data_IF_268955305104
#
_entry.id   IF_268955305104
#
_cell.length_a   1.000
_cell.length_b   1.000
_cell.length_c   1.000
_cell.angle_alpha   90.00
_cell.angle_beta   90.00
_cell.angle_gamma   90.00
#
_symmetry.space_group_name_H-M   'P 1'
#
loop_
_entity.id
_entity.type
_entity.pdbx_description
1 polymer ?
#
# COMPACT_ATOMS: atom_id res chain seq x y z
N UNK A 1 -0.74 5.11 -34.71
CA UNK A 1 0.57 3.75 -33.77
C UNK A 1 0.00 3.79 -32.85
N UNK A 2 0.40 2.51 -31.94
CA UNK A 2 0.22 1.72 -30.71
C UNK A 2 -0.37 2.33 -29.89
N UNK A 3 -1.52 2.63 -29.41
CA UNK A 3 -1.93 3.26 -28.04
C UNK A 3 -1.24 1.91 -26.63
N UNK A 4 -0.03 2.13 -26.35
CA UNK A 4 0.22 1.04 -24.95
C UNK A 4 -0.16 1.82 -23.80
N UNK A 5 -1.71 2.26 -23.48
CA UNK A 5 -2.54 2.34 -22.08
C UNK A 5 -1.97 1.18 -22.12
N UNK A 6 -1.62 0.98 -20.29
CA UNK A 6 -1.43 -0.39 -19.72
C UNK A 6 -2.83 -0.66 -19.04
N UNK A 7 -3.12 -1.79 -20.21
CA UNK A 7 -4.31 -2.36 -19.98
C UNK A 7 -4.66 -3.10 -18.65
N UNK A 8 -5.59 -3.10 -17.78
CA UNK A 8 -5.58 -3.79 -17.06
C UNK A 8 -5.62 -5.38 -17.15
N UNK A 9 -5.43 -6.12 -18.50
CA UNK A 9 -5.18 -7.45 -19.04
C UNK A 9 -3.48 -7.84 -18.84
N UNK A 10 -2.83 -6.86 -19.70
CA UNK A 10 -1.36 -6.59 -19.82
C UNK A 10 -0.89 -7.14 -18.06
N UNK A 11 -0.99 -6.17 -16.97
CA UNK A 11 -0.85 -7.05 -15.48
C UNK A 11 -1.24 -8.10 -15.24
N UNK A 12 -2.87 -8.20 -15.12
CA UNK A 12 -3.13 -9.54 -15.13
C UNK A 12 -2.45 -10.91 -15.67
N UNK A 13 -1.89 -10.81 -17.24
CA UNK A 13 -1.24 -11.66 -17.50
C UNK A 13 0.29 -12.06 -17.12
N UNK A 14 0.98 -10.76 -16.87
CA UNK A 14 2.19 -10.65 -16.07
C UNK A 14 2.11 -11.53 -14.85
N UNK A 15 0.98 -11.22 -13.84
CA UNK A 15 0.80 -11.91 -12.84
C UNK A 15 0.93 -13.79 -12.96
N UNK A 16 0.16 -14.07 -14.18
CA UNK A 16 0.03 -15.20 -14.05
C UNK A 16 1.25 -16.27 -14.95
N UNK A 17 1.94 -15.22 -15.33
CA UNK A 17 3.48 -15.51 -15.72
C UNK A 17 4.53 -15.36 -14.60
N UNK A 18 4.20 -14.89 -13.68
CA UNK A 18 5.12 -14.96 -12.38
C UNK A 18 4.95 -16.04 -11.61
N UNK A 19 3.64 -16.68 -11.64
CA UNK A 19 2.91 -18.17 -11.05
C UNK A 19 3.55 -19.14 -11.65
N UNK A 20 4.36 -19.12 -12.84
CA UNK A 20 4.93 -20.37 -13.82
C UNK A 20 6.78 -19.89 -13.79
N UNK A 21 7.00 -19.02 -13.17
CA UNK A 21 8.31 -18.59 -13.27
C UNK A 21 9.14 -19.00 -11.56
N UNK A 22 8.12 -19.07 -10.72
CA UNK A 22 8.69 -19.09 -9.67
C UNK A 22 8.91 -20.61 -8.83
N UNK A 23 8.85 -21.15 -10.16
CA UNK A 23 9.14 -22.88 -9.87
C UNK A 23 10.97 -23.24 -10.20
N UNK A 24 11.92 -22.20 -10.21
CA UNK A 24 13.56 -22.61 -9.85
C UNK A 24 13.81 -22.15 -8.09
N UNK A 25 13.68 -23.31 -7.32
CA UNK A 25 14.33 -23.16 -5.96
C UNK A 25 13.38 -23.28 -4.83
N UNK A 26 13.08 -23.94 -4.22
CA UNK A 26 11.96 -24.47 -3.35
C UNK A 26 12.78 -23.60 -2.18
N UNK A 27 12.54 -22.61 -1.84
CA UNK A 27 12.91 -21.81 -0.60
C UNK A 27 11.74 -22.28 0.48
N UNK A 28 11.45 -22.95 1.62
CA UNK A 28 10.22 -23.40 2.39
C UNK A 28 9.46 -22.25 2.42
N UNK A 29 8.28 -21.87 2.47
CA UNK A 29 7.20 -20.87 2.47
C UNK A 29 7.36 -20.82 3.53
N UNK A 30 7.33 -19.52 4.11
CA UNK A 30 7.21 -18.88 5.65
C UNK A 30 5.59 -19.39 6.42
N UNK A 31 5.93 -20.09 7.03
CA UNK A 31 4.40 -20.59 8.21
C UNK A 31 4.34 -19.92 9.66
N UNK A 32 2.64 -19.78 9.15
CA UNK A 32 2.17 -19.02 10.20
C UNK A 32 2.51 -20.21 11.47
N UNK A 33 3.39 -19.68 12.55
CA UNK A 33 3.24 -20.42 13.94
C UNK A 33 1.87 -20.62 14.39
N UNK A 34 1.19 -21.63 15.17
CA UNK A 34 0.30 -22.03 15.96
C UNK A 34 -0.51 -20.52 16.98
N UNK A 35 -1.55 -19.72 16.98
CA UNK A 35 -1.62 -18.78 17.22
C UNK A 35 -1.60 -18.31 18.83
N UNK A 36 -1.21 -17.44 19.93
CA UNK A 36 -0.81 -16.89 20.93
C UNK A 36 -2.90 -17.66 21.99
N UNK A 37 -2.56 -18.33 22.98
CA UNK A 37 -3.51 -18.76 23.76
C UNK A 37 -4.72 -17.82 23.96
N UNK A 38 -5.82 -17.93 23.85
CA UNK A 38 -7.31 -17.09 23.83
C UNK A 38 -7.42 -16.75 25.45
N UNK A 39 -7.31 -15.53 25.48
CA UNK A 39 -7.81 -14.52 26.15
C UNK A 39 -8.89 -14.14 26.09
N UNK A 40 -9.98 -13.26 27.24
CA UNK A 40 -11.26 -13.04 27.10
C UNK A 40 -11.04 -12.10 26.47
N UNK A 41 -10.14 -10.70 26.00
CA UNK A 41 -10.30 -9.90 25.59
C UNK A 41 -10.40 -10.02 24.21
N UNK A 42 -9.30 -10.70 23.52
CA UNK A 42 -9.12 -10.90 22.45
C UNK A 42 -10.93 -11.92 21.45
N UNK A 43 -10.98 -12.52 22.73
CA UNK A 43 -12.69 -12.73 22.21
C UNK A 43 -14.09 -12.21 21.83
N UNK A 44 -13.73 -11.35 23.33
CA UNK A 44 -14.57 -10.09 23.21
C UNK A 44 -14.84 -9.28 21.98
N UNK A 45 -13.76 -8.60 21.58
CA UNK A 45 -13.35 -8.08 20.50
C UNK A 45 -13.71 -8.62 19.11
N UNK A 46 -13.42 -9.75 18.86
CA UNK A 46 -14.37 -10.76 17.99
C UNK A 46 -15.26 -10.77 17.66
N UNK A 47 -16.04 -10.79 18.58
CA UNK A 47 -17.66 -11.11 18.21
C UNK A 47 -17.97 -10.17 17.63
N UNK A 48 -17.62 -8.83 17.93
CA UNK A 48 -18.50 -8.15 16.62
C UNK A 48 -18.16 -8.00 14.95
N UNK A 49 -17.20 -8.43 14.90
CA UNK A 49 -16.64 -9.13 13.73
C UNK A 49 -17.29 -10.11 13.21
N UNK A 50 -17.06 -11.42 13.98
CA UNK A 50 -17.86 -12.64 13.45
C UNK A 50 -19.36 -12.26 12.54
N UNK A 51 -20.43 -11.84 13.88
CA UNK A 51 -21.32 -11.38 13.34
C UNK A 51 -21.97 -10.12 12.06
N UNK A 52 -20.90 -9.09 11.91
CA UNK A 52 -20.98 -8.61 10.41
C UNK A 52 -20.61 -9.36 9.53
N UNK A 53 -19.35 -10.57 9.64
CA UNK A 53 -19.21 -11.40 8.42
C UNK A 53 -19.80 -12.89 8.53
N UNK A 54 -20.38 -13.06 9.43
CA UNK A 54 -21.96 -13.76 8.69
C UNK A 54 -22.61 -13.37 8.09
N UNK A 55 -23.37 -12.17 8.35
CA UNK A 55 -24.06 -11.16 7.81
C UNK A 55 -24.26 -11.38 6.30
N UNK A 56 -22.53 -11.15 5.79
CA UNK A 56 -22.15 -11.58 4.56
C UNK A 56 -22.04 -12.42 3.77
N UNK A 57 -21.77 -13.81 4.60
CA UNK A 57 -21.61 -14.99 4.50
C UNK A 57 -22.98 -15.28 3.96
N UNK A 58 -23.90 -15.15 4.74
CA UNK A 58 -25.58 -15.41 4.49
C UNK A 58 -26.21 -14.48 2.99
N UNK A 59 -25.59 -13.40 3.00
CA UNK A 59 -26.34 -13.10 1.92
C UNK A 59 -25.85 -13.22 0.96
N UNK A 60 -24.32 -13.99 1.03
CA UNK A 60 -23.71 -14.77 -0.32
C UNK A 60 -24.51 -16.50 -0.61
N UNK A 61 -25.54 -16.67 0.60
CA UNK A 61 -25.95 -17.77 0.01
C UNK A 61 -24.99 -18.96 0.09
N UNK A 62 -23.82 -18.59 1.16
CA UNK A 62 -22.72 -19.80 1.50
C UNK A 62 -23.45 -20.74 1.94
N UNK A 63 -23.33 -22.29 1.96
CA UNK A 63 -23.54 -23.30 2.77
C UNK A 63 -23.28 -23.20 4.28
N UNK A 64 -24.37 -23.46 5.08
CA UNK A 64 -23.85 -24.07 6.62
C UNK A 64 -22.53 -24.54 6.59
N UNK A 65 -22.12 -25.57 6.23
CA UNK A 65 -20.91 -25.92 6.28
C UNK A 65 -19.63 -25.63 5.85
N UNK A 66 -19.53 -24.82 4.93
CA UNK A 66 -18.99 -23.79 4.42
C UNK A 66 -18.88 -22.52 5.26
N UNK A 67 -19.83 -22.51 5.69
CA UNK A 67 -19.82 -20.99 6.27
C UNK A 67 -19.31 -21.28 8.01
N UNK A 68 -19.33 -22.33 8.41
CA UNK A 68 -18.37 -22.94 9.78
C UNK A 68 -17.16 -23.01 9.75
N UNK A 69 -16.45 -23.25 8.49
CA UNK A 69 -15.18 -23.47 8.20
C UNK A 69 -14.55 -21.99 7.98
N UNK A 70 -15.49 -20.88 7.08
CA UNK A 70 -14.98 -19.74 6.60
C UNK A 70 -15.27 -18.64 8.02
N UNK A 71 -15.25 -18.86 8.99
CA UNK A 71 -15.76 -18.58 10.36
C UNK A 71 -14.63 -18.68 11.30
N UNK A 72 -14.51 -20.31 11.40
CA UNK A 72 -12.90 -20.67 11.92
C UNK A 72 -11.80 -20.07 11.33
N UNK A 73 -11.75 -20.08 9.88
CA UNK A 73 -10.47 -19.22 9.25
C UNK A 73 -10.59 -17.64 9.57
N UNK A 74 -11.41 -17.20 9.61
CA UNK A 74 -11.64 -15.68 9.65
C UNK A 74 -11.43 -15.60 11.36
N UNK A 75 -11.69 -16.48 12.70
CA UNK A 75 -10.91 -15.99 13.75
C UNK A 75 -9.76 -16.18 13.59
N UNK A 76 -8.86 -17.65 13.01
CA UNK A 76 -7.66 -17.52 13.10
C UNK A 76 -7.31 -16.16 12.66
N UNK A 77 -7.54 -15.81 11.54
CA UNK A 77 -6.98 -14.38 10.85
C UNK A 77 -6.89 -13.67 11.79
N UNK A 78 -7.63 -13.12 12.45
CA UNK A 78 -7.96 -12.23 13.82
C UNK A 78 -6.65 -12.12 14.87
N UNK A 79 -6.88 -13.56 15.36
CA UNK A 79 -5.86 -13.86 16.16
C UNK A 79 -4.50 -13.69 15.30
N UNK A 80 -4.36 -13.80 14.97
CA UNK A 80 -2.74 -14.26 14.12
C UNK A 80 -2.41 -12.58 13.81
N UNK A 81 -3.53 -11.87 13.31
CA UNK A 81 -3.27 -10.26 13.33
C UNK A 81 -3.19 -9.21 14.23
N UNK A 82 -4.05 -10.15 15.36
CA UNK A 82 -4.01 -9.32 16.36
C UNK A 82 -2.69 -9.68 17.27
N UNK A 83 -1.93 -10.48 17.52
CA UNK A 83 -0.58 -10.56 17.68
C UNK A 83 0.30 -10.22 17.39
N UNK A 84 0.80 -9.66 16.23
CA UNK A 84 1.81 -9.54 15.22
C UNK A 84 1.23 -7.84 15.03
N UNK A 85 0.08 -7.59 14.95
CA UNK A 85 0.02 -6.25 14.43
C UNK A 85 -1.07 -5.42 15.33
N UNK A 86 -1.33 -6.02 16.06
CA UNK A 86 -2.21 -5.14 17.50
C UNK A 86 -3.61 -5.37 17.11
N UNK A 87 -4.64 -4.78 17.90
CA UNK A 87 -5.90 -4.83 17.82
C UNK A 87 -6.17 -3.67 16.90
N UNK A 88 -5.83 -2.51 16.52
CA UNK A 88 -6.25 -1.78 15.68
C UNK A 88 -6.38 -2.11 14.10
N UNK A 89 -5.04 -2.77 13.51
CA UNK A 89 -5.03 -3.28 12.38
C UNK A 89 -5.35 -5.17 12.30
N UNK A 90 -5.45 -5.65 13.35
CA UNK A 90 -6.63 -6.69 13.26
C UNK A 90 -8.11 -6.01 12.95
N UNK A 91 -8.35 -5.63 13.66
CA UNK A 91 -9.73 -4.99 13.35
C UNK A 91 -9.98 -3.96 11.95
N UNK A 92 -8.93 -3.84 10.99
CA UNK A 92 -8.68 -3.26 9.70
C UNK A 92 -8.78 -4.66 9.00
N UNK A 93 -8.09 -5.59 9.36
CA UNK A 93 -7.64 -6.71 8.12
C UNK A 93 -9.29 -7.66 8.37
N UNK A 94 -10.35 -7.30 9.57
CA UNK A 94 -11.54 -8.05 9.63
C UNK A 94 -12.42 -7.19 8.79
N UNK A 95 -12.82 -6.21 8.57
CA UNK A 95 -13.00 -4.86 7.94
C UNK A 95 -12.75 -5.06 6.28
N UNK A 96 -11.44 -5.06 6.10
CA UNK A 96 -11.25 -5.52 4.81
C UNK A 96 -11.40 -6.83 4.41
N UNK A 97 -11.99 -8.32 4.85
CA UNK A 97 -11.96 -9.22 4.51
C UNK A 97 -13.86 -8.91 4.19
N UNK A 98 -14.35 -8.40 5.70
CA UNK A 98 -15.88 -7.85 4.86
C UNK A 98 -16.35 -7.68 3.95
N UNK A 99 -15.52 -6.47 3.54
CA UNK A 99 -15.68 -5.75 2.26
C UNK A 99 -15.44 -6.35 0.89
N UNK A 100 -14.27 -7.25 0.89
CA UNK A 100 -13.98 -8.46 0.35
C UNK A 100 -15.07 -9.16 -0.77
N UNK A 101 -15.29 -9.68 0.84
CA UNK A 101 -16.25 -10.89 0.58
C UNK A 101 -17.36 -10.36 0.25
N UNK A 102 -17.84 -8.99 0.67
CA UNK A 102 -19.51 -8.61 0.07
C UNK A 102 -19.18 -8.21 -1.25
N UNK A 103 -18.05 -7.95 -1.63
CA UNK A 103 -17.90 -7.50 -3.25
C UNK A 103 -18.05 -8.60 -4.36
N UNK A 104 -17.28 -9.41 -4.02
CA UNK A 104 -17.76 -10.63 -4.48
C UNK A 104 -19.23 -11.21 -5.04
N UNK A 105 -20.44 -10.62 -4.24
CA UNK A 105 -21.56 -10.60 -4.42
C UNK A 105 -21.96 -9.95 -6.56
N UNK A 106 -22.01 -10.49 -6.94
CA UNK A 106 -22.65 -10.39 -8.18
C UNK A 106 -23.68 -8.75 -8.62
N UNK A 107 -24.26 -9.02 -8.01
CA UNK A 107 -25.41 -8.18 -7.85
C UNK A 107 -25.04 -6.91 -7.06
N UNK A 108 -24.06 -6.50 -6.52
CA UNK A 108 -23.74 -5.35 -6.16
C UNK A 108 -22.50 -4.36 -7.58
N UNK A 109 -21.85 -5.03 -8.62
CA UNK A 109 -21.26 -4.80 -9.41
C UNK A 109 -20.11 -4.01 -9.03
N UNK A 110 -19.53 -4.41 -7.64
CA UNK A 110 -18.06 -4.13 -7.54
C UNK A 110 -17.10 -4.86 -7.64
N UNK A 111 -16.01 -4.54 -8.05
CA UNK A 111 -14.41 -5.35 -8.34
C UNK A 111 -14.08 -5.80 -6.94
N UNK A 112 -13.84 -7.16 -7.12
CA UNK A 112 -13.30 -7.60 -5.80
C UNK A 112 -11.99 -8.33 -5.94
N UNK A 113 -10.86 -8.25 -5.15
CA UNK A 113 -9.42 -8.80 -5.59
C UNK A 113 -9.53 -10.17 -5.35
N UNK A 114 -10.63 -10.93 -4.88
CA UNK A 114 -10.38 -12.73 -5.03
C UNK A 114 -12.12 -12.98 -5.48
N UNK A 115 -11.60 -14.41 -6.19
CA UNK A 115 -12.72 -15.08 -6.79
C UNK A 115 -14.07 -15.92 -5.64
N UNK A 116 -13.35 -15.74 -4.45
CA UNK A 116 -13.88 -16.54 -3.08
C UNK A 116 -13.65 -15.92 -2.00
N UNK A 117 -14.52 -16.08 -1.16
CA UNK A 117 -13.86 -15.40 0.44
C UNK A 117 -12.90 -16.70 0.98
N UNK A 118 -12.51 -18.17 0.53
CA UNK A 118 -11.55 -19.03 1.03
C UNK A 118 -10.40 -17.95 0.41
N UNK A 119 -10.10 -17.66 -0.87
CA UNK A 119 -8.54 -16.81 -1.49
C UNK A 119 -8.12 -15.98 -0.52
N UNK A 120 -9.10 -14.84 -0.10
CA UNK A 120 -8.87 -13.60 0.28
C UNK A 120 -8.76 -14.24 2.11
N UNK A 121 -9.24 -15.23 2.50
CA UNK A 121 -8.78 -15.26 3.76
C UNK A 121 -7.13 -16.38 3.42
N UNK A 122 -7.04 -17.04 2.75
CA UNK A 122 -5.61 -17.45 2.38
C UNK A 122 -4.40 -16.90 2.21
N UNK A 123 -5.04 -15.60 1.57
CA UNK A 123 -4.07 -14.71 1.31
C UNK A 123 -3.51 -13.84 2.09
N UNK A 124 -4.60 -13.67 3.25
CA UNK A 124 -4.37 -13.02 4.11
C UNK A 124 -3.46 -13.87 5.34
N UNK A 125 -3.72 -14.77 5.45
CA UNK A 125 -2.66 -15.83 6.17
C UNK A 125 -1.40 -16.03 5.55
N UNK A 126 -1.62 -15.98 4.31
CA UNK A 126 0.35 -15.94 3.44
C UNK A 126 1.09 -14.47 3.95
N UNK A 127 0.34 -13.83 3.60
CA UNK A 127 0.67 -11.86 3.99
C UNK A 127 0.59 -12.29 5.91
N UNK A 128 0.26 -12.97 6.44
CA UNK A 128 0.06 -12.92 7.86
C UNK A 128 2.01 -13.86 8.31
N UNK A 129 2.19 -15.43 8.02
CA UNK A 129 3.26 -15.67 7.86
C UNK A 129 4.25 -14.93 7.45
N UNK A 130 4.37 -14.43 6.16
CA UNK A 130 5.38 -13.20 5.49
C UNK A 130 6.01 -12.23 6.84
N UNK A 131 4.88 -11.38 7.50
CA UNK A 131 4.96 -10.88 8.04
C UNK A 131 5.85 -11.54 9.39
N UNK A 132 5.07 -12.50 9.76
CA UNK A 132 5.66 -13.20 11.28
C UNK A 132 7.57 -13.51 11.00
N UNK A 133 7.74 -13.99 9.69
CA UNK A 133 9.27 -14.25 9.09
C UNK A 133 9.58 -13.05 9.17
N UNK A 134 9.65 -12.47 8.40
CA UNK A 134 10.19 -10.81 8.83
C UNK A 134 10.33 -10.04 10.12
N UNK A 135 9.64 -9.88 10.81
CA UNK A 135 9.76 -9.71 11.80
C UNK A 135 10.46 -10.54 13.02
N UNK A 136 9.90 -11.77 12.97
CA UNK A 136 10.83 -13.21 14.24
C UNK A 136 11.62 -13.78 13.74
N UNK A 137 11.86 -13.87 12.67
CA UNK A 137 13.36 -14.67 11.80
C UNK A 137 14.19 -14.19 11.09
N UNK A 138 13.79 -13.76 10.09
CA UNK A 138 14.87 -13.11 9.44
C UNK A 138 15.41 -11.69 10.00
N UNK A 139 16.83 -12.26 9.36
CA UNK A 139 17.99 -11.38 10.06
C UNK A 139 17.74 -9.84 10.30
N UNK A 140 17.98 -9.66 11.83
CA UNK A 140 17.34 -8.26 12.59
C UNK A 140 18.23 -7.16 12.57
N UNK A 141 19.57 -7.57 12.39
CA UNK A 141 20.96 -6.13 12.53
C UNK A 141 21.26 -5.62 11.13
N UNK A 142 20.72 -6.35 9.82
CA UNK A 142 21.00 -5.60 8.94
C UNK A 142 20.46 -5.40 7.73
N UNK A 143 19.73 -4.26 7.49
CA UNK A 143 18.23 -3.70 6.66
C UNK A 143 18.87 -4.77 5.54
N UNK A 144 20.14 -4.47 4.17
CA UNK A 144 19.91 -5.17 3.37
C UNK A 144 19.84 -6.48 3.03
N UNK A 145 20.61 -7.18 4.20
CA UNK A 145 20.24 -8.46 4.48
C UNK A 145 18.85 -9.04 4.81
N UNK A 146 18.07 -8.05 5.72
CA UNK A 146 16.58 -8.62 5.97
C UNK A 146 15.53 -7.83 4.15
N UNK A 147 16.36 -6.76 3.42
CA UNK A 147 15.94 -6.50 2.92
C UNK A 147 15.73 -7.93 1.18
N UNK A 148 16.61 -8.31 1.06
CA UNK A 148 17.37 -9.38 0.59
C UNK A 148 15.93 -10.47 0.97
N UNK A 149 16.11 -11.04 2.27
CA UNK A 149 14.95 -11.64 2.84
C UNK A 149 13.59 -11.49 2.47
N UNK A 150 13.06 -10.17 2.88
CA UNK A 150 12.15 -9.79 2.40
C UNK A 150 11.41 -9.69 0.79
N UNK A 151 12.70 -9.74 -0.09
CA UNK A 151 11.81 -9.95 -1.58
C UNK A 151 12.04 -11.79 -2.02
N UNK A 152 13.05 -12.00 -0.60
CA UNK A 152 13.12 -13.62 -1.24
C UNK A 152 11.81 -14.18 -0.87
N UNK A 153 11.30 -13.81 0.12
CA UNK A 153 10.14 -14.71 0.99
C UNK A 153 8.64 -14.05 0.73
N UNK A 154 8.46 -12.84 0.21
CA UNK A 154 6.88 -12.17 0.38
C UNK A 154 6.59 -12.41 -1.07
N UNK A 155 4.75 -12.37 -0.50
CA UNK A 155 4.08 -13.12 -1.14
C UNK A 155 3.90 -12.68 -2.77
N UNK A 156 4.26 -10.95 -2.39
CA UNK A 156 4.13 -10.55 -4.12
C UNK A 156 5.73 -9.57 -3.89
N UNK A 157 6.28 -8.82 -5.53
CA UNK A 157 6.60 -8.21 -5.75
C UNK A 157 7.22 -7.00 -4.83
N UNK A 158 7.90 -6.65 -3.93
CA UNK A 158 8.84 -5.77 -3.10
C UNK A 158 10.14 -5.01 -3.09
N UNK A 159 10.13 -3.86 -3.02
CA UNK A 159 11.04 -2.91 -3.13
C UNK A 159 11.64 -2.36 -1.83
N UNK A 160 11.70 -3.38 -0.64
CA UNK A 160 12.34 -2.96 0.86
C UNK A 160 13.30 -2.13 0.68
N UNK A 161 14.07 -2.43 0.07
CA UNK A 161 15.59 -1.61 -0.14
C UNK A 161 15.47 -0.21 -0.44
N UNK A 162 14.63 -0.04 -1.48
CA UNK A 162 14.04 1.41 -1.58
C UNK A 162 13.36 2.19 -0.68
N UNK A 163 12.45 1.05 0.37
CA UNK A 163 11.91 2.12 1.44
C UNK A 163 13.35 2.49 2.61
N UNK A 164 13.73 1.50 2.66
CA UNK A 164 15.41 1.76 3.74
C UNK A 164 16.25 2.47 3.60
N UNK A 165 16.82 2.82 2.35
CA UNK A 165 17.06 3.79 1.67
C UNK A 165 16.47 5.68 1.80
N UNK A 166 15.45 5.46 1.83
CA UNK A 166 14.81 6.19 1.94
C UNK A 166 13.83 6.10 3.25
N UNK A 167 14.02 5.53 4.74
CA UNK A 167 13.25 5.54 5.53
C UNK A 167 13.30 6.73 6.50
N UNK A 168 14.56 7.64 6.28
CA UNK A 168 14.57 8.80 7.15
C UNK A 168 13.79 9.90 6.42
N UNK A 169 13.64 9.88 5.46
CA UNK A 169 12.92 11.28 4.77
C UNK A 169 11.56 10.38 4.96
N UNK A 170 10.62 9.48 4.89
CA UNK A 170 9.81 8.94 4.87
C UNK A 170 9.08 9.01 6.49
N UNK A 171 9.76 9.02 7.67
CA UNK A 171 9.72 9.50 8.69
C UNK A 171 9.23 10.68 8.81
N UNK A 172 10.47 11.73 8.31
CA UNK A 172 10.53 13.00 8.18
C UNK A 172 9.25 13.89 7.66
N UNK A 173 8.97 13.03 6.10
CA UNK A 173 7.62 14.00 5.67
C UNK A 173 6.58 13.30 6.67
N UNK A 174 6.77 12.14 6.99
CA UNK A 174 5.14 11.70 7.99
C UNK A 174 5.12 12.33 9.61
N UNK A 175 6.45 12.62 10.19
CA UNK A 175 6.27 13.62 11.05
C UNK A 175 5.71 15.32 10.95
N UNK A 176 6.28 15.70 9.60
CA UNK A 176 5.90 17.54 9.08
C UNK A 176 4.36 17.11 8.59
N UNK A 177 3.75 16.11 8.03
CA UNK A 177 2.25 16.10 7.43
C UNK A 177 1.46 15.43 8.73
N UNK A 178 1.40 14.62 9.80
CA UNK A 178 1.39 13.90 10.62
C UNK A 178 0.44 12.56 9.91
N UNK A 179 1.15 12.49 8.87
CA UNK A 179 0.10 11.34 8.00
C UNK A 179 1.47 9.86 8.46
N UNK A 180 0.47 8.47 8.52
CA UNK A 180 1.90 7.72 9.19
C UNK A 180 2.54 7.12 7.81
N UNK A 181 3.79 7.07 8.56
CA UNK A 181 5.32 6.44 8.18
C UNK A 181 5.00 5.25 7.28
N UNK A 182 4.05 4.40 7.56
CA UNK A 182 4.21 2.80 7.33
C UNK A 182 3.12 3.00 6.31
N UNK A 183 2.36 4.02 5.96
CA UNK A 183 1.43 4.49 4.79
C UNK A 183 2.34 4.85 3.28
N UNK A 184 3.01 5.87 4.22
CA UNK A 184 4.22 6.18 2.85
C UNK A 184 4.98 5.38 2.08
N UNK A 185 5.58 4.36 2.91
CA UNK A 185 6.68 3.37 3.04
C UNK A 185 5.91 2.01 2.14
N UNK A 186 4.65 1.54 2.22
CA UNK A 186 4.16 0.98 1.21
C UNK A 186 3.79 1.40 0.26
N UNK A 187 2.95 2.69 0.19
CA UNK A 187 2.86 3.17 -1.54
C UNK A 187 4.39 3.59 -2.32
N UNK A 188 5.58 3.70 -1.37
CA UNK A 188 6.94 3.45 -2.14
C UNK A 188 6.83 1.98 -2.09
N UNK A 189 7.28 1.54 -1.86
CA UNK A 189 7.54 -0.14 -1.87
C UNK A 189 6.84 -0.77 -3.10
N UNK A 190 5.27 -0.24 -2.93
CA UNK A 190 4.14 -0.97 -4.06
C UNK A 190 4.73 -0.72 -5.39
N UNK A 191 5.06 0.95 -5.65
CA UNK A 191 5.41 1.87 -7.13
C UNK A 191 6.42 1.08 -7.13
N UNK A 192 7.78 0.91 -6.56
CA UNK A 192 9.19 0.85 -6.71
C UNK A 192 8.77 -1.19 -7.58
N UNK A 193 8.38 -1.86 -6.45
CA UNK A 193 8.26 -2.82 -6.33
C UNK A 193 7.49 -3.31 -7.83
N UNK A 194 6.44 -2.69 -8.06
CA UNK A 194 5.94 -3.06 -9.50
C UNK A 194 6.88 -2.57 -10.65
N UNK A 195 7.99 -1.97 -10.32
CA UNK A 195 8.72 -1.24 -11.69
C UNK A 195 10.08 -2.54 -12.06
N UNK A 196 10.36 -3.35 -10.46
CA UNK A 196 11.49 -4.23 -10.88
C UNK A 196 10.68 -5.48 -11.70
N UNK A 197 8.98 -5.77 -11.60
CA UNK A 197 8.58 -7.40 -12.02
C UNK A 197 8.23 -6.82 -13.89
N UNK A 198 8.49 -5.24 -14.13
CA UNK A 198 8.16 -4.95 -15.75
C UNK A 198 9.25 -5.26 -16.19
N UNK A 199 10.41 -5.87 -16.13
CA UNK A 199 11.76 -6.02 -16.35
C UNK A 199 12.52 -4.38 -16.75
N UNK A 200 13.73 -4.46 -16.45
CA UNK A 200 14.81 -3.14 -16.57
C UNK A 200 14.56 -2.53 -17.91
N UNK A 201 14.11 -3.13 -19.00
CA UNK A 201 14.20 -1.55 -19.91
C UNK A 201 12.65 -1.22 -19.80
N UNK A 202 11.27 -1.31 -18.98
CA UNK A 202 10.42 -0.35 -18.71
C UNK A 202 10.59 0.51 -17.44
N UNK A 203 11.43 0.32 -16.98
CA UNK A 203 12.38 1.17 -15.95
C UNK A 203 13.04 2.05 -16.36
N UNK A 204 14.04 1.93 -17.16
CA UNK A 204 15.02 2.72 -18.26
C UNK A 204 14.51 3.93 -18.99
N UNK A 205 13.36 2.91 -19.85
CA UNK A 205 12.54 3.50 -21.12
C UNK A 205 12.09 5.04 -19.94
N UNK A 206 11.10 4.84 -18.69
CA UNK A 206 10.20 5.13 -18.09
C UNK A 206 11.31 6.34 -17.16
N UNK A 207 12.53 6.03 -16.85
CA UNK A 207 13.07 7.17 -15.99
C UNK A 207 13.79 7.98 -17.25
N UNK A 208 14.23 7.66 -18.68
CA UNK A 208 14.41 8.36 -19.62
C UNK A 208 12.95 9.27 -19.85
N UNK A 209 12.15 8.92 -20.29
CA UNK A 209 10.65 9.20 -20.48
C UNK A 209 10.57 10.23 -19.80
N UNK A 210 11.05 10.21 -18.67
CA UNK A 210 10.94 11.32 -17.09
C UNK A 210 11.69 12.33 -17.33
N UNK A 211 12.88 11.90 -17.92
CA UNK A 211 14.15 12.97 -18.39
C UNK A 211 14.00 13.56 -19.11
N UNK A 212 13.25 13.12 -20.44
CA UNK A 212 13.14 13.71 -21.55
C UNK A 212 12.12 14.79 -21.16
N UNK A 213 11.18 14.35 -20.62
CA UNK A 213 9.66 15.27 -20.53
C UNK A 213 9.73 16.29 -19.51
N UNK A 214 11.15 16.11 -18.24
CA UNK A 214 11.22 17.21 -17.94
C UNK A 214 12.72 18.24 -18.89
N UNK A 215 13.16 17.79 -19.77
CA UNK A 215 13.70 18.66 -20.63
C UNK A 215 13.29 19.26 -21.27
N UNK A 216 11.75 18.62 -21.87
CA UNK A 216 11.17 19.30 -22.67
C UNK A 216 10.03 20.24 -21.99
N UNK A 217 10.18 20.19 -21.00
CA UNK A 217 9.21 21.17 -20.08
C UNK A 217 9.85 22.33 -19.42
N UNK A 218 11.26 21.91 -19.21
CA UNK A 218 12.26 22.95 -18.85
C UNK A 218 12.48 23.54 -20.60
N UNK A 219 12.89 23.69 -21.71
CA UNK A 219 12.94 24.25 -22.84
C UNK A 219 11.91 25.34 -23.11
N UNK A 220 10.44 24.40 -23.40
CA UNK A 220 9.66 24.87 -23.92
C UNK A 220 7.93 25.26 -22.77
N UNK A 221 7.98 25.30 -21.80
CA UNK A 221 7.06 25.34 -20.55
C UNK A 221 5.83 24.99 -19.96
N UNK A 222 6.04 23.40 -21.45
CA UNK A 222 5.30 22.53 -21.03
C UNK A 222 5.86 21.07 -21.53
N UNK A 223 5.88 19.84 -21.60
CA UNK A 223 5.97 18.61 -21.73
C UNK A 223 5.15 18.55 -23.21
N UNK A 224 4.18 18.54 -23.21
CA UNK A 224 3.06 17.96 -25.01
C UNK A 224 2.79 17.19 -24.71
N UNK A 225 3.22 15.92 -25.84
CA UNK A 225 2.83 14.71 -25.81
C UNK A 225 3.75 13.50 -24.88
N UNK A 226 4.86 14.46 -24.68
CA UNK A 226 5.99 13.49 -23.66
C UNK A 226 5.65 13.77 -22.28
N UNK A 227 4.53 14.69 -22.06
CA UNK A 227 4.08 14.69 -20.70
C UNK A 227 2.72 13.94 -20.02
N UNK A 228 1.85 13.78 -21.42
CA UNK A 228 0.97 12.62 -21.69
C UNK A 228 1.71 11.06 -21.08
N UNK A 229 2.76 11.09 -21.66
CA UNK A 229 3.20 9.78 -21.56
C UNK A 229 4.17 9.12 -19.78
N UNK A 230 4.76 10.13 -19.29
CA UNK A 230 5.05 10.37 -18.13
C UNK A 230 4.15 11.60 -16.92
N UNK A 231 3.29 10.93 -16.41
CA UNK A 231 2.36 12.20 -15.55
C UNK A 231 2.84 12.20 -14.17
N UNK A 232 3.64 10.71 -13.84
CA UNK A 232 4.15 10.48 -12.51
C UNK A 232 5.50 10.48 -12.48
N UNK A 233 5.87 11.01 -11.02
CA UNK A 233 7.11 11.44 -10.99
C UNK A 233 7.52 10.78 -9.89
N UNK A 234 8.89 10.48 -9.12
CA UNK A 234 9.32 9.90 -8.11
C UNK A 234 8.75 8.90 -7.51
N UNK A 235 9.47 8.51 -5.99
CA UNK A 235 9.49 7.99 -5.53
C UNK A 235 8.08 6.80 -5.04
N UNK A 236 7.43 7.82 -5.29
CA UNK A 236 5.63 7.40 -4.91
C UNK A 236 4.68 7.55 -6.27
N UNK A 237 5.64 7.76 -7.53
CA UNK A 237 5.14 8.18 -9.23
C UNK A 237 3.78 9.04 -8.77
N UNK A 238 4.17 10.18 -8.06
CA UNK A 238 3.27 11.61 -7.78
C UNK A 238 3.06 12.29 -8.83
N UNK A 239 1.79 12.53 -9.30
CA UNK A 239 1.22 13.12 -10.43
C UNK A 239 1.75 14.77 -10.11
N UNK A 240 2.28 15.49 -11.18
CA UNK A 240 2.85 16.84 -11.29
C UNK A 240 1.73 18.20 -11.03
N UNK A 241 0.71 17.54 -11.84
CA UNK A 241 -0.57 18.06 -11.82
C UNK A 241 -1.46 18.28 -10.47
N UNK A 242 -1.58 17.40 -9.61
CA UNK A 242 -1.55 16.99 -8.52
C UNK A 242 -0.84 17.85 -7.78
N UNK A 243 0.61 17.80 -7.92
CA UNK A 243 1.58 18.54 -7.02
C UNK A 243 1.21 20.17 -7.08
N UNK A 244 0.87 20.49 -8.18
CA UNK A 244 0.88 22.06 -7.91
C UNK A 244 -0.28 22.32 -7.48
N UNK A 245 -1.17 21.08 -6.84
CA UNK A 245 -2.80 21.88 -6.49
C UNK A 245 -2.51 21.86 -4.60
N UNK A 246 -1.49 21.86 -4.09
CA UNK A 246 -1.34 21.10 -2.89
C UNK A 246 -0.94 22.40 -2.13
N UNK A 247 -0.51 23.35 -2.40
CA UNK A 247 0.17 24.45 -1.75
C UNK A 247 -1.05 24.65 -0.31
N UNK A 248 -2.32 25.26 -0.60
CA UNK A 248 -2.76 25.66 0.76
C UNK A 248 -3.00 24.74 1.01
N UNK A 249 -2.36 23.14 1.31
CA UNK A 249 -2.79 22.55 2.40
C UNK A 249 -1.77 22.29 2.84
N UNK A 250 -0.30 22.67 2.59
CA UNK A 250 0.76 21.85 3.26
C UNK A 250 1.00 23.32 3.87
N UNK A 251 0.40 24.72 3.41
CA UNK A 251 0.03 26.02 4.47
C UNK A 251 -0.02 25.91 5.64
N UNK A 252 -1.54 25.11 5.32
CA UNK A 252 -2.29 25.05 6.64
C UNK A 252 -1.84 23.72 7.47
N UNK A 253 -1.02 22.84 7.44
CA UNK A 253 -0.22 21.79 8.00
C UNK A 253 0.96 22.02 8.55
N UNK A 254 1.43 23.61 7.88
CA UNK A 254 2.57 24.15 8.68
C UNK A 254 3.52 23.56 8.13
N UNK A 255 3.46 22.80 7.00
CA UNK A 255 5.17 21.96 6.32
C UNK A 255 5.81 22.73 5.05
N UNK A 256 6.72 23.07 5.51
CA UNK A 256 7.85 23.64 4.27
C UNK A 256 8.45 23.03 3.40
N UNK A 257 8.49 22.85 2.15
CA UNK A 257 9.46 22.09 1.19
C UNK A 257 10.92 22.59 1.25
N UNK A 258 11.54 23.10 2.08
CA UNK A 258 12.48 23.52 2.05
C UNK A 258 12.94 24.32 0.29
N UNK A 259 11.95 24.93 -0.28
CA UNK A 259 12.31 25.45 -1.18
C UNK A 259 10.78 26.12 -2.35
N UNK A 260 11.02 27.48 -3.19
CA UNK A 260 9.77 27.63 -3.48
C UNK A 260 9.00 26.56 -4.07
N UNK A 261 7.47 26.74 -3.47
CA UNK A 261 6.59 25.70 -4.53
C UNK A 261 6.49 25.97 -5.38
N UNK A 262 6.19 25.03 -6.48
CA UNK A 262 6.52 24.43 -7.62
C UNK A 262 5.46 25.63 -8.51
N UNK A 263 5.65 26.23 -9.59
CA UNK A 263 4.53 27.26 -10.30
C UNK A 263 4.22 26.23 -11.38
N UNK A 264 5.22 25.87 -12.30
CA UNK A 264 4.96 25.30 -13.12
C UNK A 264 5.24 24.05 -13.37
N UNK A 265 4.64 23.02 -14.28
CA UNK A 265 4.92 21.74 -14.70
C UNK A 265 6.63 20.95 -14.55
N UNK A 266 7.38 22.16 -14.82
CA UNK A 266 8.69 22.23 -14.79
C UNK A 266 9.37 22.11 -13.56
N UNK A 267 8.81 23.00 -13.16
CA UNK A 267 8.87 23.30 -11.12
C UNK A 267 8.94 21.68 -10.29
N UNK A 268 7.27 21.55 -10.43
CA UNK A 268 6.74 20.36 -9.81
C UNK A 268 7.37 19.34 -10.22
N UNK A 269 8.06 18.92 -11.77
CA UNK A 269 8.65 17.65 -11.91
C UNK A 269 10.25 17.39 -11.43
N UNK A 270 10.54 18.13 -11.20
CA UNK A 270 12.13 19.00 -10.47
C UNK A 270 11.61 18.65 -9.33
N UNK A 271 11.07 19.05 -8.79
CA UNK A 271 10.51 19.35 -7.12
C UNK A 271 10.21 17.49 -6.64
N UNK A 272 9.65 17.14 -7.70
CA UNK A 272 9.31 15.58 -7.12
C UNK A 272 10.51 14.24 -7.44
N UNK A 273 11.28 14.69 -7.83
CA UNK A 273 12.65 14.01 -8.14
C UNK A 273 13.19 13.87 -6.70
N UNK A 274 13.30 15.27 -5.54
CA UNK A 274 13.13 15.21 -3.93
C UNK A 274 12.71 14.04 -3.30
N UNK A 275 13.51 13.47 -2.79
CA UNK A 275 12.86 12.51 -1.83
C UNK A 275 11.47 13.17 -0.50
N UNK A 276 11.75 13.76 -0.17
CA UNK A 276 10.97 14.74 0.66
C UNK A 276 9.52 15.14 0.47
N UNK A 277 10.37 16.12 -0.65
CA UNK A 277 9.22 16.44 -1.60
C UNK A 277 8.49 15.86 -2.10
N UNK A 278 8.75 14.56 -2.54
CA UNK A 278 7.59 13.64 -3.72
C UNK A 278 6.74 13.10 -2.27
N UNK A 279 7.56 12.56 -1.22
CA UNK A 279 6.77 11.87 0.13
C UNK A 279 5.69 13.31 0.57
N UNK A 280 6.18 14.52 0.89
CA UNK A 280 5.09 15.37 1.51
C UNK A 280 3.96 15.84 0.51
N UNK A 281 4.27 15.76 -0.79
CA UNK A 281 3.28 16.23 -1.61
C UNK A 281 1.91 15.17 -1.80
N UNK A 282 2.92 13.74 -1.74
CA UNK A 282 1.87 12.74 -2.06
C UNK A 282 1.00 12.33 -0.42
N UNK A 283 1.85 12.84 0.26
CA UNK A 283 1.00 12.97 2.00
C UNK A 283 -0.03 13.93 1.92
N UNK A 284 0.27 15.05 1.57
CA UNK A 284 -0.71 16.13 1.30
C UNK A 284 -1.94 15.57 0.39
N UNK A 285 -1.77 15.36 -0.68
CA UNK A 285 -2.93 14.65 -1.76
C UNK A 285 -3.52 14.04 -0.82
N UNK A 286 -2.98 12.56 -0.26
CA UNK A 286 -4.06 11.66 0.57
C UNK A 286 -4.65 12.17 1.53
N UNK A 287 -4.22 13.45 2.51
CA UNK A 287 -4.77 13.83 3.91
C UNK A 287 -6.32 14.73 2.70
N UNK A 288 -6.12 15.25 2.09
CA UNK A 288 -7.18 15.62 0.97
C UNK A 288 -8.01 14.97 0.99
N UNK A 289 -7.78 13.78 0.07
CA UNK A 289 -8.69 12.46 0.23
C UNK A 289 -9.86 12.30 1.42
N UNK A 290 -9.10 12.39 2.28
CA UNK A 290 -9.62 12.03 3.80
C UNK A 290 -10.27 12.81 4.34
N UNK A 291 -10.10 13.97 4.52
CA UNK A 291 -10.95 14.88 4.60
C UNK A 291 -12.00 15.12 4.27
N UNK A 292 -12.09 14.80 2.53
CA UNK A 292 -13.14 14.94 1.70
C UNK A 292 -13.83 14.35 2.79
N UNK A 293 -13.67 12.84 2.86
CA UNK A 293 -14.46 11.56 3.09
C UNK A 293 -15.16 12.04 4.43
N UNK A 294 -14.44 12.36 5.25
CA UNK A 294 -14.51 12.97 6.63
C UNK A 294 -15.53 14.04 6.43
N UNK A 295 -15.90 14.42 5.42
CA UNK A 295 -16.26 15.89 5.85
C UNK A 295 -15.95 17.12 6.33
N UNK A 296 -14.91 16.96 6.45
CA UNK A 296 -13.81 18.10 6.99
C UNK A 296 -13.42 19.17 5.96
N UNK A 297 -13.03 19.98 6.27
CA UNK A 297 -12.41 21.39 5.38
C UNK A 297 -11.37 20.83 4.51
N UNK A 298 -10.84 21.01 3.23
CA UNK A 298 -9.95 20.53 2.63
C UNK A 298 -8.67 20.97 2.92
N UNK A 299 -8.90 21.91 3.62
CA UNK A 299 -7.65 22.21 4.49
C UNK A 299 -7.23 21.91 5.85
N UNK A 300 -8.14 20.89 6.00
CA UNK A 300 -8.15 20.50 7.95
C UNK A 300 -6.51 19.71 8.11
N UNK A 301 -6.39 20.08 9.00
CA UNK A 301 -5.16 19.47 9.89
C UNK A 301 -5.43 18.25 11.11
N UNK A 302 -6.37 18.18 11.29
CA UNK A 302 -6.63 16.83 12.02
C UNK A 302 -6.15 15.70 11.63
N UNK A 303 -5.71 14.69 12.56
CA UNK A 303 -4.48 13.65 12.04
C UNK A 303 -5.68 12.56 11.82
N UNK A 304 -5.18 11.92 10.85
CA UNK A 304 -6.34 10.66 10.36
C UNK A 304 -5.26 9.71 11.36
N UNK A 305 -6.04 8.85 12.36
CA UNK A 305 -5.41 7.64 12.67
C UNK A 305 -6.21 6.08 12.76
N UNK A 306 -7.14 6.05 11.67
CA UNK A 306 -7.98 5.13 11.94
C UNK A 306 -7.11 4.14 10.82
N UNK A 307 -6.74 2.67 11.56
CA UNK A 307 -6.08 1.50 10.66
C UNK A 307 -6.06 1.28 9.17
N UNK A 308 -7.79 1.40 8.97
CA UNK A 308 -8.22 1.45 7.95
C UNK A 308 -7.68 2.20 6.66
N UNK A 309 -7.02 3.61 7.06
CA UNK A 309 -6.42 4.45 6.45
C UNK A 309 -4.71 3.38 5.39
N UNK A 310 -4.35 2.17 6.64
CA UNK A 310 -3.48 1.43 5.71
C UNK A 310 -3.95 0.82 3.98
N UNK A 311 -5.16 1.00 3.76
CA UNK A 311 -5.97 0.29 2.98
C UNK A 311 -6.24 1.56 1.99
N UNK A 312 -7.16 2.19 2.38
CA UNK A 312 -7.69 3.37 1.84
C UNK A 312 -6.65 4.07 1.25
N UNK A 313 -5.58 5.18 2.27
CA UNK A 313 -4.33 5.90 1.39
C UNK A 313 -4.06 4.83 -0.13
N UNK A 314 -3.03 3.85 -0.21
CA UNK A 314 -2.62 3.50 -1.52
C UNK A 314 -3.95 3.30 -2.32
N UNK A 315 -5.06 2.92 -2.06
CA UNK A 315 -6.18 2.83 -2.81
C UNK A 315 -6.68 4.23 -3.17
N UNK A 316 -6.28 5.28 -2.97
CA UNK A 316 -6.81 6.82 -3.36
C UNK A 316 -5.27 6.64 -4.16
N UNK A 317 -4.19 6.74 -3.89
CA UNK A 317 -3.28 7.31 -4.14
C UNK A 317 -3.13 6.87 -6.10
N UNK A 318 -3.29 4.84 -6.05
CA UNK A 318 -3.48 4.39 -7.50
C UNK A 318 -4.57 4.64 -8.19
N UNK A 319 -6.05 4.85 -7.68
CA UNK A 319 -6.56 5.06 -8.53
C UNK A 319 -8.36 5.64 -7.34
N UNK A 320 -8.33 6.75 -7.44
CA UNK A 320 -9.37 7.46 -6.49
C UNK A 320 -10.53 7.31 -6.84
N UNK A 321 -11.20 6.59 -7.90
CA UNK A 321 -12.38 6.67 -8.69
C UNK A 321 -12.64 5.47 -8.13
N UNK A 322 -11.98 3.84 -7.77
CA UNK A 322 -12.16 2.56 -7.31
C UNK A 322 -12.24 2.66 -5.84
N UNK A 323 -11.45 3.60 -4.98
CA UNK A 323 -11.25 3.50 -3.71
C UNK A 323 -12.57 4.16 -3.45
N UNK A 324 -13.03 4.66 -3.94
CA UNK A 324 -14.44 5.81 -3.26
C UNK A 324 -15.62 4.94 -3.54
N UNK A 325 -15.86 3.66 -4.41
CA UNK A 325 -16.79 3.20 -4.88
C UNK A 325 -16.65 2.11 -3.62
N UNK A 326 -15.60 2.08 -2.75
CA UNK A 326 -15.65 0.67 -2.05
C UNK A 326 -15.20 -0.67 -2.73
N UNK A 327 -14.24 -0.17 -3.61
CA UNK A 327 -13.99 -1.79 -4.21
C UNK A 327 -12.78 -1.98 -3.16
N UNK A 328 -12.36 -3.15 -3.47
CA UNK A 328 -11.21 -4.33 -3.57
C UNK A 328 -10.46 -4.63 -4.74
N UNK A 329 -8.87 -4.51 -4.79
CA UNK A 329 -8.45 -4.95 -5.59
C UNK A 329 -6.70 -4.92 -4.92
N UNK A 330 -6.33 -6.15 -5.74
CA UNK A 330 -4.67 -6.38 -5.30
C UNK A 330 -3.54 -5.63 -4.87
N UNK A 331 -3.57 -3.91 -5.39
CA UNK A 331 -2.62 -3.23 -5.05
C UNK A 331 -3.13 -2.44 -3.72
N UNK A 332 -4.37 -2.08 -3.59
CA UNK A 332 -4.65 -1.79 -1.97
C UNK A 332 -4.49 -2.76 -1.21
N UNK A 333 -5.33 -3.73 -1.38
CA UNK A 333 -4.61 -4.78 -0.41
C UNK A 333 -3.63 -5.36 -0.08
N UNK A 334 -2.56 -5.29 -1.23
CA UNK A 334 -0.86 -6.19 -0.69
C UNK A 334 -0.41 -4.49 -0.25
N UNK A 335 -0.88 -3.70 -0.53
CA UNK A 335 -0.41 -2.25 0.39
C UNK A 335 -0.97 -2.22 2.08
N UNK A 336 -1.93 -2.71 1.67
CA UNK A 336 -2.24 -2.52 3.77
C UNK A 336 -1.35 -3.48 4.68
N UNK A 337 -1.46 -4.60 3.98
CA UNK A 337 -0.24 -5.75 4.63
C UNK A 337 1.12 -5.51 4.94
N UNK A 338 1.95 -4.67 3.70
CA UNK A 338 2.62 -4.10 3.78
C UNK A 338 3.07 -2.45 4.67
N UNK A 339 2.13 -1.77 4.78
CA UNK A 339 1.97 -0.78 5.67
C UNK A 339 1.60 -1.49 6.57
N UNK A 340 0.88 -2.26 7.47
CA UNK A 340 1.48 -3.27 8.82
C UNK A 340 2.89 -4.10 9.00
N UNK A 341 2.66 -3.91 8.35
CA UNK A 341 4.53 -4.42 8.33
C UNK A 341 5.57 -3.12 8.66
N UNK A 342 5.31 -2.05 7.80
CA UNK A 342 6.53 -1.31 7.74
C UNK A 342 5.84 -0.46 9.09
N UNK A 343 5.09 -0.35 9.51
CA UNK A 343 4.57 0.23 10.49
C UNK A 343 5.53 -0.43 12.17
N UNK A 344 6.04 -1.66 11.84
CA UNK A 344 6.89 -2.45 12.78
C UNK A 344 8.13 -2.37 12.88
N UNK A 345 8.72 -2.07 11.07
CA UNK A 345 9.71 -1.82 10.71
C UNK A 345 10.42 -0.80 10.84
N UNK A 346 9.61 0.76 10.61
CA UNK A 346 10.20 1.65 10.60
C UNK A 346 9.89 2.18 12.35
N UNK A 347 9.71 1.84 13.20
CA UNK A 347 9.60 1.91 15.03
C UNK A 347 11.63 2.79 14.82
N UNK A 348 11.55 3.36 15.92
CA UNK A 348 12.66 4.38 15.74
C UNK A 348 13.95 3.19 16.18
N UNK A 349 13.25 2.37 17.30
CA UNK A 349 14.11 1.34 17.71
C UNK A 349 14.67 0.45 17.02
N UNK A 350 13.24 -0.19 15.81
CA UNK A 350 14.23 -0.69 14.65
C UNK A 350 14.56 -0.51 13.59
N UNK A 351 14.68 1.03 13.44
CA UNK A 351 15.44 1.42 12.62
C UNK A 351 17.04 1.88 12.77
N UNK A 352 17.35 2.02 13.99
CA UNK A 352 18.25 1.67 14.81
C UNK A 352 19.41 0.76 15.24
N UNK A 353 18.21 -0.38 15.52
CA UNK A 353 19.07 -1.89 14.84
C UNK A 353 19.33 -2.01 13.79
N UNK A 354 18.28 -1.51 13.05
CA UNK A 354 19.01 -1.71 11.45
C UNK A 354 20.28 -1.16 10.76
N UNK A 355 20.50 0.25 11.19
CA UNK A 355 21.46 0.57 11.00
C UNK A 355 20.62 2.24 10.26
N UNK A 356 19.55 2.27 9.93
CA UNK A 356 18.71 3.43 9.00
C UNK A 356 18.98 4.95 9.69
N UNK A 357 19.45 4.99 11.32
CA UNK A 357 19.62 6.27 11.73
C UNK A 357 20.80 6.27 12.61
#
# INVERSE_FOLDING_TARGET
MILVAFSPSVAWLATQRLDAVSASGQLDAPQLPPPSALTLDVTRDYVKFAARYERVLNDSKVSSRRRVRLLEAHFDVYRHAHDLFGAAQASATMRLLEVETRNQTPALGRRSAFSSPEAALADASRWLAFAHFTLHEAPRSDSERLARAMTAHSPVPMAPDVVFENARWIQRAANATRFPAAVLAAIVDTEQGGDTVAYGLSGTLRKAADTIALRTSQIYGSSGVSGEVSQTVGLTQMSWQDALGQEARLSALGVTLGVPFPQNEADARSLLMRPYANLVLSASRLIGYMNYVAGIGPNSAVPHEDAWLYFLAPGWHNNPALASSGQTWPYAWNAFFKACLYQRLLDTRRMTALGLL
#
